data_IF_973319635903
#
_entry.id   IF_973319635903
#
_cell.length_a   1.000
_cell.length_b   1.000
_cell.length_c   1.000
_cell.angle_alpha   90.00
_cell.angle_beta   90.00
_cell.angle_gamma   90.00
#
_symmetry.space_group_name_H-M   'P 1'
#
loop_
_entity.id
_entity.type
_entity.pdbx_description
1 polymer ?
#
# COMPACT_ATOMS: atom_id res chain seq x y z
N UNK A 1 -21.94 -37.58 -63.80
CA UNK A 1 -20.58 -37.54 -64.09
C UNK A 1 -20.92 -36.25 -64.27
N UNK A 2 -19.96 -35.17 -63.68
CA UNK A 2 -18.29 -35.12 -63.09
C UNK A 2 -18.24 -33.64 -62.79
N UNK A 3 -17.08 -34.18 -61.48
CA UNK A 3 -15.96 -33.05 -61.43
C UNK A 3 -16.40 -31.19 -61.93
N UNK A 4 -17.06 -30.79 -60.87
CA UNK A 4 -17.11 -29.47 -60.72
C UNK A 4 -16.65 -28.77 -59.29
N UNK A 5 -16.62 -29.50 -58.38
CA UNK A 5 -16.25 -28.61 -56.78
C UNK A 5 -14.92 -28.81 -56.58
N UNK A 6 -14.15 -29.37 -57.25
CA UNK A 6 -12.44 -29.91 -56.41
C UNK A 6 -11.53 -28.84 -57.40
N UNK A 7 -11.92 -27.81 -58.66
CA UNK A 7 -11.23 -26.61 -58.85
C UNK A 7 -10.90 -25.76 -58.24
N UNK A 8 -12.39 -25.50 -57.50
CA UNK A 8 -12.88 -24.01 -56.81
C UNK A 8 -12.18 -24.13 -55.71
N UNK A 9 -11.92 -25.39 -54.93
CA UNK A 9 -11.03 -25.35 -53.85
C UNK A 9 -9.60 -25.23 -54.18
N UNK A 10 -8.98 -25.78 -54.80
CA UNK A 10 -7.69 -25.71 -55.29
C UNK A 10 -7.69 -24.46 -56.01
N UNK A 11 -8.20 -23.61 -56.21
CA UNK A 11 -7.84 -22.29 -56.73
C UNK A 11 -7.97 -21.20 -55.70
N UNK A 12 -9.14 -21.65 -55.02
CA UNK A 12 -8.99 -20.68 -53.43
C UNK A 12 -7.29 -21.09 -52.67
N UNK A 13 -6.57 -22.44 -52.20
CA UNK A 13 -5.76 -22.20 -51.96
C UNK A 13 -4.72 -21.84 -52.59
N UNK A 14 -4.71 -21.97 -53.69
CA UNK A 14 -3.70 -21.48 -54.81
C UNK A 14 -3.03 -19.78 -53.94
N UNK A 15 -5.10 -19.02 -54.24
CA UNK A 15 -4.97 -17.44 -54.20
C UNK A 15 -4.28 -17.14 -52.50
N UNK A 16 -4.92 -18.21 -51.29
CA UNK A 16 -4.47 -17.93 -50.18
C UNK A 16 -2.96 -18.39 -50.02
N UNK A 17 -2.18 -18.99 -50.90
CA UNK A 17 -0.63 -18.74 -50.85
C UNK A 17 0.12 -18.61 -51.61
N UNK A 18 -0.79 -17.59 -52.72
CA UNK A 18 0.23 -16.40 -53.30
C UNK A 18 -0.36 -15.19 -52.61
N UNK A 19 -1.05 -15.42 -51.71
CA UNK A 19 -1.19 -14.13 -51.20
C UNK A 19 -0.16 -14.32 -49.68
N UNK A 20 0.20 -14.76 -49.11
CA UNK A 20 0.98 -15.34 -48.25
C UNK A 20 2.53 -14.94 -49.14
N UNK A 21 3.17 -15.44 -50.02
CA UNK A 21 4.01 -14.84 -50.76
C UNK A 21 4.59 -13.17 -51.54
N UNK A 22 3.24 -12.75 -51.63
CA UNK A 22 2.96 -11.62 -52.06
C UNK A 22 3.00 -10.11 -51.18
N UNK A 23 3.01 -10.34 -49.86
CA UNK A 23 2.75 -9.31 -48.98
C UNK A 23 3.91 -9.58 -47.53
N UNK A 24 5.45 -9.58 -47.54
CA UNK A 24 6.27 -9.79 -46.28
C UNK A 24 5.98 -8.98 -45.87
N UNK A 25 5.21 -7.98 -45.52
CA UNK A 25 5.20 -6.51 -44.82
C UNK A 25 4.61 -6.46 -43.68
N UNK A 26 3.67 -7.48 -43.94
CA UNK A 26 2.53 -7.85 -42.28
C UNK A 26 2.94 -8.95 -41.46
N UNK A 27 3.69 -9.67 -42.16
CA UNK A 27 4.66 -10.56 -40.68
C UNK A 27 5.38 -10.18 -39.80
N UNK A 28 6.35 -8.76 -40.48
CA UNK A 28 7.10 -8.55 -39.63
C UNK A 28 6.80 -7.58 -38.63
N UNK A 29 5.47 -6.75 -38.80
CA UNK A 29 4.96 -6.25 -37.44
C UNK A 29 4.49 -7.00 -36.09
N UNK A 30 4.20 -8.40 -36.31
CA UNK A 30 3.59 -8.78 -34.69
C UNK A 30 5.20 -9.58 -34.72
N UNK A 31 6.30 -9.46 -35.36
CA UNK A 31 8.05 -10.10 -34.56
C UNK A 31 8.52 -9.03 -33.82
N UNK A 32 7.90 -7.77 -34.10
CA UNK A 32 8.91 -6.55 -33.61
C UNK A 32 7.95 -6.30 -31.85
N UNK A 33 6.74 -6.05 -31.85
CA UNK A 33 5.94 -6.38 -30.83
C UNK A 33 6.17 -6.97 -29.60
N UNK A 34 6.14 -8.27 -30.24
CA UNK A 34 5.79 -9.71 -28.89
C UNK A 34 7.47 -9.23 -28.13
N UNK A 35 8.54 -9.41 -29.07
CA UNK A 35 10.08 -9.54 -28.76
C UNK A 35 10.46 -8.44 -27.83
N UNK A 36 9.77 -7.53 -28.33
CA UNK A 36 10.40 -5.93 -27.43
C UNK A 36 9.50 -5.83 -25.78
N UNK A 37 8.12 -6.35 -25.89
CA UNK A 37 7.01 -6.28 -24.44
C UNK A 37 7.88 -7.58 -24.12
N UNK A 38 8.30 -8.25 -24.03
CA UNK A 38 8.91 -9.41 -22.96
C UNK A 38 10.57 -8.78 -22.47
N UNK A 39 11.11 -8.28 -23.90
CA UNK A 39 12.68 -8.31 -23.10
C UNK A 39 12.40 -6.86 -22.44
N UNK A 40 11.49 -5.94 -22.97
CA UNK A 40 11.57 -4.83 -21.60
C UNK A 40 11.27 -5.13 -20.26
N UNK A 41 10.16 -6.19 -20.30
CA UNK A 41 10.10 -6.85 -18.68
C UNK A 41 10.91 -7.15 -18.37
N UNK A 42 11.90 -8.01 -19.02
CA UNK A 42 12.63 -8.56 -18.06
C UNK A 42 14.12 -7.67 -17.74
N UNK A 43 14.34 -6.97 -18.92
CA UNK A 43 14.66 -5.39 -18.76
C UNK A 43 14.50 -5.00 -17.26
N UNK A 44 13.12 -4.49 -17.39
CA UNK A 44 12.81 -4.17 -16.05
C UNK A 44 13.04 -4.69 -14.77
N UNK A 45 12.91 -6.39 -14.92
CA UNK A 45 13.73 -7.19 -13.60
C UNK A 45 14.72 -7.19 -13.30
N UNK A 46 16.06 -6.85 -14.44
CA UNK A 46 17.39 -6.94 -13.81
C UNK A 46 17.56 -5.58 -13.61
N UNK A 47 16.63 -4.33 -14.05
CA UNK A 47 16.98 -2.98 -13.21
C UNK A 47 16.87 -3.07 -11.48
N UNK A 48 15.28 -4.05 -11.25
CA UNK A 48 15.11 -4.18 -9.83
C UNK A 48 16.25 -4.92 -9.29
N UNK A 49 17.04 -6.11 -9.30
CA UNK A 49 17.67 -6.94 -9.11
C UNK A 49 19.20 -6.32 -8.88
N UNK A 50 19.74 -5.08 -9.50
CA UNK A 50 20.49 -4.49 -9.62
C UNK A 50 20.54 -3.45 -8.48
N UNK A 51 19.00 -2.96 -8.03
CA UNK A 51 19.02 -2.52 -6.89
C UNK A 51 18.82 -3.19 -5.66
N UNK A 52 18.33 -4.85 -5.69
CA UNK A 52 18.72 -5.43 -4.62
C UNK A 52 20.08 -5.24 -4.14
N UNK A 53 21.10 -5.44 -5.03
CA UNK A 53 22.47 -5.41 -5.03
C UNK A 53 22.88 -4.16 -3.89
N UNK A 54 22.54 -3.22 -4.58
CA UNK A 54 22.85 -1.91 -3.98
C UNK A 54 22.36 -1.79 -2.94
N UNK A 55 21.46 -2.20 -2.29
CA UNK A 55 20.70 -2.11 -0.72
C UNK A 55 21.31 -2.95 -0.14
N UNK A 56 21.72 -4.34 -0.81
CA UNK A 56 22.19 -5.00 0.45
C UNK A 56 23.58 -5.29 0.42
N UNK A 57 24.84 -4.60 -0.38
CA UNK A 57 25.64 -4.40 -0.43
C UNK A 57 26.46 -5.33 -1.07
N UNK A 58 25.90 -6.56 -1.61
CA UNK A 58 26.72 -6.96 -2.23
C UNK A 58 27.74 -6.64 -3.24
N UNK A 59 29.11 -6.67 -3.73
CA UNK A 59 29.70 -6.82 -4.33
C UNK A 59 30.56 -7.30 -4.96
N UNK A 60 30.11 -7.76 -6.44
CA UNK A 60 30.17 -8.94 -7.33
C UNK A 60 31.67 -9.60 -6.89
N UNK A 61 31.00 -11.18 -6.41
CA UNK A 61 32.44 -11.87 -6.03
C UNK A 61 32.53 -11.74 -4.22
N UNK A 62 31.55 -11.54 -3.93
CA UNK A 62 31.42 -11.52 -2.18
C UNK A 62 31.13 -12.70 -1.86
N UNK A 63 31.36 -14.22 -1.89
CA UNK A 63 31.00 -15.25 -1.07
C UNK A 63 31.38 -15.89 0.29
N UNK A 64 31.13 -14.25 0.64
CA UNK A 64 31.34 -14.43 2.19
C UNK A 64 30.18 -14.86 3.09
N UNK A 65 29.73 -16.06 2.88
CA UNK A 65 29.27 -16.64 4.12
C UNK A 65 28.58 -18.11 3.08
N UNK A 66 28.19 -19.31 3.87
CA UNK A 66 27.95 -20.79 3.49
C UNK A 66 26.83 -20.88 2.72
N UNK A 67 26.44 -22.21 3.02
CA UNK A 67 25.09 -22.79 1.71
C UNK A 67 24.34 -21.59 1.74
N UNK A 68 23.82 -20.86 2.82
CA UNK A 68 22.82 -19.66 2.31
C UNK A 68 22.98 -18.47 2.43
N UNK A 69 23.86 -18.08 1.09
CA UNK A 69 24.31 -16.87 0.77
C UNK A 69 23.49 -15.84 -0.21
N UNK A 70 22.78 -14.79 0.24
CA UNK A 70 21.90 -14.50 -0.28
C UNK A 70 22.76 -13.32 -1.42
N UNK A 71 23.63 -13.18 -1.64
CA UNK A 71 24.30 -12.25 -2.66
C UNK A 71 25.02 -13.41 -3.40
N UNK A 72 25.16 -14.74 -3.23
CA UNK A 72 25.27 -15.49 -4.20
C UNK A 72 23.76 -16.24 -4.85
N UNK A 73 22.96 -16.10 -4.49
CA UNK A 73 21.54 -16.13 -5.57
C UNK A 73 21.20 -15.32 -6.56
N UNK A 74 21.38 -13.82 -5.76
CA UNK A 74 21.10 -12.94 -6.09
C UNK A 74 22.40 -12.56 -7.90
N UNK A 75 23.35 -12.95 -7.52
CA UNK A 75 24.10 -12.64 -8.54
C UNK A 75 24.09 -13.87 -9.77
N UNK A 76 23.59 -15.47 -9.13
CA UNK A 76 22.78 -16.37 -9.72
C UNK A 76 21.36 -16.32 -10.54
N UNK A 77 20.50 -15.16 -10.20
CA UNK A 77 19.57 -14.64 -11.20
C UNK A 77 19.65 -13.47 -12.02
N UNK A 78 20.74 -12.78 -11.61
CA UNK A 78 21.58 -11.84 -12.80
C UNK A 78 21.68 -12.49 -13.54
N UNK A 79 22.58 -13.86 -13.66
CA UNK A 79 23.74 -14.23 -14.46
C UNK A 79 22.68 -15.13 -15.63
N UNK A 80 21.15 -15.60 -15.25
CA UNK A 80 20.56 -15.90 -15.52
C UNK A 80 19.73 -15.56 -16.42
N UNK A 81 19.41 -14.06 -15.79
CA UNK A 81 18.42 -13.35 -17.03
C UNK A 81 18.75 -12.99 -17.66
N UNK A 82 20.39 -12.65 -17.78
CA UNK A 82 21.28 -12.08 -18.51
C UNK A 82 21.51 -12.78 -19.49
N UNK A 83 21.65 -14.11 -19.50
CA UNK A 83 21.80 -15.44 -20.61
C UNK A 83 20.63 -14.90 -21.17
N UNK A 84 19.41 -15.23 -20.69
CA UNK A 84 18.17 -15.18 -21.62
C UNK A 84 17.96 -14.12 -22.42
N UNK A 85 18.29 -13.17 -21.87
CA UNK A 85 18.12 -11.60 -22.74
C UNK A 85 19.22 -12.01 -23.31
N UNK A 86 20.41 -12.27 -23.58
CA UNK A 86 21.47 -12.77 -24.87
C UNK A 86 21.01 -13.63 -26.01
N UNK A 87 20.41 -14.82 -25.53
CA UNK A 87 19.24 -15.90 -25.78
C UNK A 87 17.52 -15.03 -26.98
N UNK A 88 17.27 -14.01 -26.16
CA UNK A 88 16.39 -13.77 -27.04
C UNK A 88 16.70 -12.30 -28.14
N UNK A 89 18.15 -11.55 -27.39
CA UNK A 89 18.96 -10.81 -28.27
C UNK A 89 19.47 -11.84 -29.53
N UNK A 90 19.80 -13.04 -29.43
CA UNK A 90 20.32 -13.83 -30.80
C UNK A 90 18.99 -14.13 -31.86
N UNK A 91 17.85 -14.39 -31.23
CA UNK A 91 16.68 -14.87 -31.96
C UNK A 91 15.82 -13.70 -32.66
N UNK A 92 16.68 -12.61 -31.97
CA UNK A 92 16.63 -11.26 -32.68
C UNK A 92 17.09 -10.46 -33.47
N UNK A 93 18.61 -11.16 -33.96
CA UNK A 93 19.65 -10.48 -34.67
C UNK A 93 19.18 -11.50 -36.25
N UNK A 94 18.01 -11.92 -35.93
CA UNK A 94 17.44 -11.82 -37.47
C UNK A 94 17.08 -10.87 -38.24
N UNK A 95 17.28 -9.63 -37.83
CA UNK A 95 16.37 -8.57 -37.95
C UNK A 95 17.93 -7.58 -37.50
N UNK A 96 19.05 -6.97 -38.68
CA UNK A 96 19.54 -6.19 -38.51
C UNK A 96 19.25 -4.89 -38.83
N UNK A 97 19.88 -3.84 -38.11
CA UNK A 97 19.94 -2.46 -38.67
C UNK A 97 20.61 -1.82 -37.24
N UNK A 98 21.56 -0.90 -37.18
CA UNK A 98 22.10 -0.55 -36.38
C UNK A 98 22.42 0.68 -35.33
N UNK A 99 23.25 1.13 -34.63
CA UNK A 99 22.87 1.74 -33.03
C UNK A 99 22.88 2.98 -33.45
N UNK A 100 21.71 3.97 -33.21
CA UNK A 100 21.66 5.81 -33.69
C UNK A 100 22.62 6.24 -32.18
N UNK A 101 23.68 6.58 -32.12
CA UNK A 101 24.30 7.43 -30.93
C UNK A 101 23.22 8.26 -30.42
N UNK A 102 23.00 9.03 -28.89
CA UNK A 102 22.85 9.92 -28.49
C UNK A 102 23.69 10.06 -27.40
N UNK A 103 24.69 10.86 -27.35
CA UNK A 103 24.77 11.85 -26.59
C UNK A 103 24.35 12.61 -26.03
N UNK A 104 24.68 13.00 -24.87
CA UNK A 104 23.98 14.80 -24.41
C UNK A 104 24.56 14.47 -22.50
N UNK A 105 25.98 14.43 -21.90
CA UNK A 105 25.87 16.05 -21.94
C UNK A 105 25.82 15.90 -20.44
N UNK A 106 26.86 15.87 -19.61
CA UNK A 106 26.86 15.96 -17.54
C UNK A 106 26.77 17.51 -17.32
N UNK A 107 25.58 17.85 -16.40
CA UNK A 107 25.76 19.33 -15.99
C UNK A 107 25.81 19.04 -14.32
N UNK A 108 26.97 19.13 -14.04
CA UNK A 108 27.43 19.54 -12.50
C UNK A 108 27.34 21.00 -12.05
N UNK A 109 26.52 21.23 -11.05
CA UNK A 109 26.60 22.62 -10.72
C UNK A 109 26.82 22.59 -9.29
N UNK A 110 27.80 21.92 -8.79
CA UNK A 110 28.08 22.17 -7.26
C UNK A 110 28.01 23.40 -6.54
N UNK A 111 27.28 23.86 -5.38
CA UNK A 111 27.24 25.50 -4.91
C UNK A 111 27.16 24.77 -3.21
N UNK A 112 28.29 25.25 -2.45
CA UNK A 112 28.20 24.83 -1.22
C UNK A 112 27.76 26.45 -0.58
N UNK A 113 26.51 26.05 0.12
CA UNK A 113 26.42 26.50 1.47
C UNK A 113 25.92 25.96 3.06
N UNK A 114 27.01 26.98 3.42
CA UNK A 114 27.43 26.96 4.62
C UNK A 114 26.05 27.24 5.72
N UNK A 115 26.22 26.18 6.43
CA UNK A 115 25.20 26.68 7.86
C UNK A 115 25.04 27.72 8.65
N UNK A 116 24.42 28.68 8.80
CA UNK A 116 24.29 29.60 9.73
C UNK A 116 23.51 29.10 10.98
N UNK A 117 23.49 28.84 12.04
CA UNK A 117 23.32 28.87 13.08
C UNK A 117 22.30 29.66 13.56
N UNK A 118 21.04 29.41 13.22
CA UNK A 118 19.98 30.58 13.42
C UNK A 118 19.08 30.03 14.33
N UNK A 119 18.61 30.98 15.74
CA UNK A 119 17.37 30.32 16.51
C UNK A 119 16.18 30.67 16.23
N UNK A 120 15.24 29.87 15.32
CA UNK A 120 14.18 30.23 14.68
C UNK A 120 13.03 29.28 15.11
N UNK A 121 11.95 29.79 15.69
CA UNK A 121 10.50 29.23 16.21
C UNK A 121 10.09 28.60 15.15
N UNK A 122 10.71 27.74 14.35
CA UNK A 122 9.78 27.13 13.54
C UNK A 122 9.87 25.36 13.82
N UNK A 123 8.73 24.91 13.57
CA UNK A 123 8.94 23.04 13.98
C UNK A 123 9.79 22.65 12.95
N UNK A 124 11.32 21.97 14.45
CA UNK A 124 12.33 22.02 13.82
C UNK A 124 11.78 20.14 12.53
N UNK A 125 11.73 20.51 11.58
CA UNK A 125 11.64 19.21 10.64
C UNK A 125 12.72 18.54 9.98
N UNK A 126 13.65 17.43 10.13
CA UNK A 126 14.58 16.82 9.91
C UNK A 126 14.39 16.84 8.63
N UNK A 127 14.81 17.08 7.00
CA UNK A 127 14.59 17.18 6.00
C UNK A 127 15.37 15.95 5.57
N UNK A 128 14.98 14.97 4.86
CA UNK A 128 15.74 13.99 3.86
C UNK A 128 16.41 12.42 4.44
N UNK A 129 16.28 12.48 6.02
CA UNK A 129 16.87 10.92 6.56
C UNK A 129 15.66 9.88 6.24
N UNK A 130 16.70 9.11 5.35
CA UNK A 130 16.09 7.78 5.22
C UNK A 130 15.72 6.98 6.41
N UNK A 131 14.91 6.62 6.58
CA UNK A 131 14.24 5.88 7.61
C UNK A 131 14.20 6.51 8.66
N UNK A 132 13.73 7.61 8.94
CA UNK A 132 13.48 8.45 10.66
C UNK A 132 12.32 8.26 10.80
N UNK A 133 12.47 7.76 11.85
CA UNK A 133 11.26 7.31 12.73
C UNK A 133 10.44 8.11 13.41
N UNK A 134 8.89 8.61 13.69
CA UNK A 134 8.33 9.39 14.59
C UNK A 134 7.16 8.73 15.87
N UNK A 135 7.10 9.10 16.23
CA UNK A 135 6.59 8.54 17.91
C UNK A 135 5.53 9.97 18.27
N UNK A 136 4.02 9.51 18.68
CA UNK A 136 3.55 10.41 19.29
C UNK A 136 3.87 10.61 21.25
N UNK A 137 4.22 11.54 21.57
CA UNK A 137 4.34 11.68 22.96
C UNK A 137 3.05 12.28 23.47
N UNK A 138 3.01 11.91 24.80
CA UNK A 138 2.26 12.42 25.67
C UNK A 138 2.87 13.61 26.34
N UNK A 139 2.45 14.55 26.73
CA UNK A 139 3.52 15.51 27.80
C UNK A 139 3.03 15.40 29.01
N UNK A 140 2.17 14.65 29.60
CA UNK A 140 1.58 14.80 30.86
C UNK A 140 2.37 13.65 31.37
N UNK A 141 2.07 12.85 31.35
CA UNK A 141 3.47 11.35 31.64
C UNK A 141 4.17 10.78 30.58
N UNK A 142 4.57 11.70 29.48
CA UNK A 142 5.53 11.27 28.99
C UNK A 142 5.48 9.57 27.96
N UNK A 143 4.02 9.52 28.01
CA UNK A 143 4.12 8.44 26.66
C UNK A 143 4.12 8.25 25.69
N UNK A 144 5.09 7.44 25.45
CA UNK A 144 5.70 7.17 24.23
C UNK A 144 4.99 6.40 23.26
N UNK A 145 4.50 6.29 22.40
CA UNK A 145 3.87 5.12 20.95
C UNK A 145 4.47 5.87 19.52
N UNK A 146 4.46 4.62 18.51
CA UNK A 146 5.07 4.95 16.95
C UNK A 146 3.39 5.47 16.63
N UNK A 147 3.72 6.61 15.38
CA UNK A 147 3.06 7.27 15.19
C UNK A 147 2.14 6.65 14.02
N UNK A 148 0.76 6.46 13.37
CA UNK A 148 0.61 5.96 12.49
C UNK A 148 1.38 6.60 10.69
N UNK A 149 1.57 5.18 10.39
CA UNK A 149 2.91 5.47 8.72
C UNK A 149 3.98 5.90 9.67
N UNK A 150 4.73 5.82 10.84
CA UNK A 150 5.72 6.46 11.18
C UNK A 150 7.14 6.08 10.19
N UNK A 151 7.00 5.34 9.42
CA UNK A 151 8.62 4.74 8.43
C UNK A 151 7.79 5.08 7.29
N UNK A 152 6.78 5.99 7.13
CA UNK A 152 6.76 6.54 5.71
C UNK A 152 6.72 8.41 5.52
N UNK A 153 6.98 8.80 6.74
CA UNK A 153 6.75 10.02 6.85
C UNK A 153 7.94 11.03 5.86
N UNK A 154 6.77 11.83 4.93
CA UNK A 154 7.50 12.54 4.60
C UNK A 154 7.05 14.17 5.22
N UNK A 155 7.59 14.92 5.22
CA UNK A 155 7.95 16.39 6.35
C UNK A 155 6.63 17.14 6.35
N UNK A 156 5.90 16.92 5.14
CA UNK A 156 4.90 18.13 4.87
C UNK A 156 3.30 17.70 5.57
N UNK A 157 3.41 16.01 6.62
CA UNK A 157 2.55 16.03 7.20
C UNK A 157 2.29 15.86 8.41
N UNK A 158 3.06 16.37 9.50
CA UNK A 158 3.24 16.68 10.58
C UNK A 158 2.06 17.31 11.32
N UNK A 159 1.22 18.42 10.74
CA UNK A 159 -0.27 18.49 11.48
C UNK A 159 -1.03 17.56 11.05
N UNK A 160 -1.03 16.84 10.07
CA UNK A 160 -2.16 15.48 10.25
C UNK A 160 -2.03 14.46 11.35
N UNK A 161 -0.06 13.81 11.22
CA UNK A 161 -0.23 12.70 12.30
C UNK A 161 -0.01 13.60 13.62
N UNK A 162 0.05 15.39 14.19
CA UNK A 162 -0.17 15.51 15.40
C UNK A 162 -2.08 15.69 15.47
N UNK A 163 -2.75 15.74 15.11
CA UNK A 163 -3.96 15.28 14.74
C UNK A 163 -4.34 14.20 15.18
N UNK A 164 -3.30 13.13 14.35
CA UNK A 164 -3.64 11.66 14.09
C UNK A 164 -3.39 11.00 16.08
N UNK A 165 -2.56 11.62 16.26
CA UNK A 165 -1.79 11.62 17.74
C UNK A 165 -2.96 11.74 18.82
N UNK A 166 -3.69 13.19 18.65
CA UNK A 166 -4.66 13.65 19.38
C UNK A 166 -5.70 12.72 19.56
N UNK A 167 -6.06 12.32 18.22
CA UNK A 167 -7.58 11.37 18.45
C UNK A 167 -6.92 10.43 19.14
N UNK A 168 -5.82 9.26 19.22
CA UNK A 168 -5.95 8.51 19.46
C UNK A 168 -5.77 8.81 21.43
N UNK A 169 -5.50 9.57 21.74
CA UNK A 169 -5.38 9.92 23.09
C UNK A 169 -6.22 10.64 22.87
N UNK A 170 -7.41 10.75 22.84
CA UNK A 170 -8.72 11.22 23.50
C UNK A 170 -8.83 12.72 23.68
N UNK A 171 -7.97 13.73 22.94
CA UNK A 171 -7.93 15.21 22.78
C UNK A 171 -6.66 15.37 24.10
N UNK A 172 -5.52 14.42 24.55
CA UNK A 172 -4.81 14.96 25.42
C UNK A 172 -3.76 15.43 24.48
N UNK A 173 -3.07 16.38 25.85
CA UNK A 173 -1.67 17.15 24.87
C UNK A 173 -1.22 16.07 24.80
N UNK A 174 -0.28 16.14 23.24
CA UNK A 174 0.41 15.12 23.02
C UNK A 174 1.36 15.80 21.69
N UNK A 175 2.97 15.70 21.67
CA UNK A 175 3.29 16.54 20.91
C UNK A 175 4.43 15.42 20.14
N UNK A 176 4.71 15.50 18.77
CA UNK A 176 5.25 14.99 17.80
C UNK A 176 7.04 14.84 18.01
N UNK A 177 7.61 13.87 17.76
CA UNK A 177 9.08 13.55 18.15
C UNK A 177 9.40 12.57 17.21
N UNK A 178 10.47 13.11 16.81
CA UNK A 178 11.63 12.48 15.53
C UNK A 178 12.66 11.66 16.13
N UNK A 179 12.45 10.31 15.55
CA UNK A 179 13.96 10.00 15.85
C UNK A 179 14.47 9.48 14.41
N UNK A 180 15.69 10.67 14.45
CA UNK A 180 16.70 10.32 13.14
C UNK A 180 17.26 9.20 12.82
N UNK A 181 17.72 8.73 13.58
CA UNK A 181 18.69 7.38 13.45
C UNK A 181 17.56 6.42 14.03
N UNK A 182 17.11 5.11 13.05
CA UNK A 182 15.99 4.08 13.34
C UNK A 182 16.60 3.25 14.03
N UNK A 183 17.81 3.06 14.29
CA UNK A 183 18.54 2.41 15.11
C UNK A 183 19.01 2.79 16.62
N UNK A 184 18.56 4.28 16.61
CA UNK A 184 19.25 4.95 17.51
C UNK A 184 17.81 4.59 18.94
N UNK A 185 18.30 5.30 20.25
CA UNK A 185 17.52 5.45 21.24
C UNK A 185 16.44 6.48 21.04
N UNK A 186 15.03 5.28 21.72
CA UNK A 186 14.05 6.78 22.29
C UNK A 186 14.62 8.25 22.69
N UNK A 187 15.33 8.10 23.69
CA UNK A 187 15.64 9.28 24.58
C UNK A 187 16.13 10.01 23.45
N UNK A 188 16.98 10.09 22.50
CA UNK A 188 17.51 10.52 21.55
C UNK A 188 16.35 11.86 20.41
N UNK A 189 15.36 10.85 20.66
CA UNK A 189 14.06 11.36 20.05
C UNK A 189 14.06 13.02 20.20
N UNK A 190 13.86 13.96 19.07
CA UNK A 190 13.33 15.41 19.12
C UNK A 190 12.02 15.94 18.70
N UNK A 191 11.62 16.74 19.83
CA UNK A 191 10.56 17.24 19.62
C UNK A 191 10.87 18.19 18.18
N UNK A 192 9.26 17.92 17.39
CA UNK A 192 9.26 19.21 16.15
C UNK A 192 8.77 20.33 16.59
N UNK A 193 7.85 20.03 17.91
CA UNK A 193 7.46 21.68 18.22
C UNK A 193 8.67 22.70 18.66
N UNK A 194 9.17 21.87 19.34
CA UNK A 194 10.27 23.02 20.31
C UNK A 194 11.85 22.62 20.00
N UNK A 195 11.93 21.38 19.34
CA UNK A 195 13.40 20.91 19.20
C UNK A 195 14.32 20.45 20.36
N UNK A 196 13.51 19.94 21.10
CA UNK A 196 14.40 19.44 22.70
C UNK A 196 14.07 18.25 22.38
N UNK A 197 15.07 17.50 22.96
CA UNK A 197 14.97 15.99 23.00
C UNK A 197 14.36 15.16 23.93
N UNK A 198 13.97 14.31 24.18
CA UNK A 198 12.37 13.59 25.02
C UNK A 198 13.32 13.50 26.36
N UNK A 199 14.63 12.98 26.03
CA UNK A 199 15.01 13.11 27.44
C UNK A 199 14.69 14.31 28.75
N UNK A 200 14.99 15.45 27.94
CA UNK A 200 15.17 16.85 28.47
C UNK A 200 13.32 17.04 29.32
N UNK A 201 12.22 16.40 28.84
CA UNK A 201 10.69 16.25 29.42
C UNK A 201 10.52 15.64 30.49
N UNK A 202 10.59 16.79 31.69
CA UNK A 202 10.39 16.67 33.15
C UNK A 202 9.11 15.44 33.49
N UNK A 203 8.40 14.98 32.82
CA UNK A 203 7.65 13.48 32.80
C UNK A 203 8.14 12.34 32.18
N UNK A 204 9.42 12.38 30.76
CA UNK A 204 10.15 11.22 29.95
C UNK A 204 10.22 10.38 30.88
N UNK A 205 9.61 8.68 30.35
CA UNK A 205 9.60 7.82 31.31
C UNK A 205 8.42 7.46 32.17
N UNK A 206 7.80 8.38 32.65
CA UNK A 206 6.58 8.49 33.87
C UNK A 206 5.99 7.18 33.83
N UNK A 207 5.22 7.13 32.26
CA UNK A 207 4.22 5.90 32.53
C UNK A 207 4.78 4.79 32.70
N UNK A 208 5.91 4.40 32.49
CA UNK A 208 6.60 2.66 32.61
C UNK A 208 6.70 2.40 34.62
N UNK A 209 6.30 3.66 35.25
CA UNK A 209 6.54 3.12 36.60
C UNK A 209 5.28 2.84 37.76
N UNK A 210 4.44 4.03 36.79
CA UNK A 210 2.82 4.19 37.25
C UNK A 210 1.77 3.39 37.29
N UNK A 211 1.32 2.76 38.33
CA UNK A 211 0.28 2.05 38.66
C UNK A 211 -1.22 2.46 38.05
N UNK A 212 -0.96 3.36 37.57
CA UNK A 212 -2.44 3.99 37.18
C UNK A 212 -2.53 4.63 35.66
N UNK A 213 -1.31 3.89 35.03
CA UNK A 213 -1.19 4.20 33.34
C UNK A 213 -1.96 3.70 32.36
N UNK A 214 -2.69 5.03 32.22
CA UNK A 214 -3.76 4.31 30.71
C UNK A 214 -3.07 5.04 29.47
N UNK A 215 -3.02 3.85 28.55
CA UNK A 215 -2.87 3.89 27.69
C UNK A 215 -3.46 4.63 26.48
N UNK A 216 -3.07 5.34 25.51
CA UNK A 216 -3.58 5.78 24.58
C UNK A 216 -4.78 4.64 23.67
N UNK A 217 -6.03 5.29 23.70
CA UNK A 217 -6.76 3.97 22.78
C UNK A 217 -6.69 3.79 20.70
N UNK A 218 -5.16 2.81 20.51
CA UNK A 218 -5.36 2.20 19.49
C UNK A 218 -6.41 1.69 18.89
N UNK A 219 -7.13 1.08 19.71
CA UNK A 219 -8.20 0.07 19.34
C UNK A 219 -9.37 0.82 18.32
N UNK A 220 -9.73 1.90 19.35
CA UNK A 220 -10.72 2.71 19.07
C UNK A 220 -10.59 3.29 18.04
N UNK A 221 -8.93 3.72 17.62
CA UNK A 221 -8.47 4.42 16.24
C UNK A 221 -8.72 3.49 15.38
N UNK A 222 -8.47 2.12 15.48
CA UNK A 222 -8.58 1.13 14.34
C UNK A 222 -10.12 0.79 13.81
N UNK A 223 -10.64 1.22 14.58
CA UNK A 223 -12.26 0.59 14.87
C UNK A 223 -12.39 1.64 13.41
N UNK A 224 -12.45 2.78 14.41
CA UNK A 224 -12.24 3.97 13.36
C UNK A 224 -12.20 3.85 12.21
N UNK A 225 -11.15 3.98 11.46
CA UNK A 225 -10.52 3.84 10.01
C UNK A 225 -11.59 2.94 9.19
N UNK A 226 -11.23 1.45 10.12
CA UNK A 226 -12.31 0.28 9.50
C UNK A 226 -13.69 0.77 9.14
N UNK A 227 -14.47 1.08 9.79
CA UNK A 227 -15.74 1.79 9.73
C UNK A 227 -15.47 3.01 8.57
N UNK A 228 -15.20 3.81 8.55
CA UNK A 228 -14.90 5.07 7.71
C UNK A 228 -14.53 4.14 6.51
N UNK A 229 -13.69 3.27 6.23
CA UNK A 229 -13.04 2.88 5.02
C UNK A 229 -14.41 1.56 4.26
N UNK A 230 -14.80 1.25 5.22
CA UNK A 230 -16.09 0.44 4.96
C UNK A 230 -17.59 1.15 4.47
N UNK A 231 -17.72 2.43 5.31
CA UNK A 231 -18.86 3.51 4.54
C UNK A 231 -18.37 3.87 2.93
N UNK A 232 -16.98 4.29 3.42
CA UNK A 232 -16.52 4.58 1.44
C UNK A 232 -16.24 3.39 0.24
N UNK A 233 -16.17 2.24 1.40
CA UNK A 233 -16.87 1.27 0.17
C UNK A 233 -18.28 0.78 -0.44
N UNK A 234 -18.98 1.27 0.71
CA UNK A 234 -20.19 1.51 0.59
C UNK A 234 -20.74 2.20 -0.54
N UNK A 235 -20.21 3.63 -0.53
CA UNK A 235 -20.26 4.70 -1.33
C UNK A 235 -19.90 4.53 -2.57
N UNK A 236 -19.01 3.84 -3.07
CA UNK A 236 -18.52 3.25 -3.90
C UNK A 236 -19.54 2.25 -4.91
N UNK A 237 -19.87 1.36 -4.31
CA UNK A 237 -20.79 0.45 -4.31
C UNK A 237 -22.39 0.66 -5.01
N UNK A 238 -22.46 1.63 -4.44
CA UNK A 238 -23.62 2.66 -4.53
C UNK A 238 -23.75 3.40 -5.81
N UNK A 239 -22.45 3.81 -6.38
CA UNK A 239 -22.13 5.01 -7.23
C UNK A 239 -22.56 4.79 -8.94
N UNK A 240 -22.78 3.62 -8.88
CA UNK A 240 -23.16 2.84 -10.57
C UNK A 240 -24.57 2.56 -10.14
N UNK A 241 -25.24 1.82 -9.04
CA UNK A 241 -26.55 1.67 -8.36
C UNK A 241 -27.97 2.65 -8.96
N UNK A 242 -28.13 2.74 -10.00
CA UNK A 242 -29.54 3.59 -10.46
C UNK A 242 -30.82 2.64 -9.36
N UNK A 243 -30.89 3.54 -8.41
CA UNK A 243 -32.07 3.26 -7.49
C UNK A 243 -33.34 3.69 -8.02
N UNK A 244 -34.11 2.58 -8.53
CA UNK A 244 -34.91 3.28 -9.51
C UNK A 244 -35.84 3.99 -8.47
N UNK A 245 -35.91 5.09 -8.49
CA UNK A 245 -37.52 6.14 -8.17
C UNK A 245 -39.01 5.82 -8.32
N UNK A 246 -39.51 5.24 -7.66
CA UNK A 246 -41.07 4.71 -8.10
C UNK A 246 -41.81 5.81 -8.41
N UNK A 247 -41.88 5.89 -9.73
CA UNK A 247 -42.71 6.27 -10.41
C UNK A 247 -43.62 6.74 -10.02
N UNK A 248 -44.33 5.99 -9.13
CA UNK A 248 -45.65 6.29 -8.80
C UNK A 248 -45.83 6.15 -6.95
N UNK A 249 -46.29 7.31 -6.73
CA UNK A 249 -46.66 7.47 -5.02
C UNK A 249 -47.48 6.41 -4.40
N UNK A 250 -46.62 5.20 -3.79
CA UNK A 250 -47.40 4.41 -3.61
C UNK A 250 -48.73 4.44 -2.75
N UNK A 251 -50.35 3.95 -3.19
CA UNK A 251 -51.11 4.43 -2.82
C UNK A 251 -51.41 3.90 -1.40
N UNK A 252 -51.30 5.12 -0.30
CA UNK A 252 -52.38 5.19 0.99
C UNK A 252 -53.07 3.99 0.56
N UNK A 253 -53.05 2.91 1.57
CA UNK A 253 -53.98 1.93 1.96
C UNK A 253 -54.01 2.39 2.84
N UNK A 254 -55.81 3.16 2.82
CA UNK A 254 -56.47 3.94 4.28
C UNK A 254 -57.32 2.70 4.87
N UNK A 255 -57.14 1.01 4.31
CA UNK A 255 -57.48 -0.28 4.44
C UNK A 255 -56.75 -0.95 4.91
N UNK A 256 -55.38 -0.72 5.35
CA UNK A 256 -54.37 -2.18 6.14
C UNK A 256 -55.25 -1.01 7.35
N UNK A 257 -55.68 -1.74 7.84
CA UNK A 257 -55.73 -1.95 9.65
C UNK A 257 -54.64 -2.47 9.62
N UNK A 258 -53.25 -1.37 9.83
CA UNK A 258 -52.45 -2.36 10.49
C UNK A 258 -52.58 -3.42 11.58
N UNK A 259 -52.87 -4.55 11.02
CA UNK A 259 -53.59 -4.90 12.42
C UNK A 259 -52.13 -5.31 13.39
N UNK A 260 -51.98 -4.38 14.37
CA UNK A 260 -51.65 -4.91 16.19
C UNK A 260 -51.35 -6.10 16.18
N UNK A 261 -52.17 -7.14 15.65
CA UNK A 261 -51.59 -8.36 16.00
C UNK A 261 -50.06 -9.01 15.10
N UNK A 262 -50.24 -8.35 14.00
CA UNK A 262 -49.13 -8.61 13.21
C UNK A 262 -47.35 -8.08 14.12
N UNK A 263 -47.38 -7.60 14.86
CA UNK A 263 -46.62 -7.52 16.11
C UNK A 263 -47.20 -8.91 17.18
N UNK A 264 -47.33 -9.58 16.54
CA UNK A 264 -46.60 -10.91 17.54
C UNK A 264 -45.46 -10.20 18.67
N UNK A 265 -45.59 -10.00 19.71
CA UNK A 265 -44.73 -9.77 20.92
C UNK A 265 -43.57 -10.84 20.67
N UNK A 266 -42.39 -10.01 20.54
CA UNK A 266 -40.86 -11.44 20.29
C UNK A 266 -41.61 -12.42 21.67
N UNK A 267 -42.30 -13.60 21.11
CA UNK A 267 -42.53 -14.63 21.98
C UNK A 267 -40.92 -15.11 22.18
N UNK A 268 -40.96 -15.28 23.62
CA UNK A 268 -39.16 -15.71 24.02
C UNK A 268 -39.09 -17.33 23.12
N UNK A 269 -38.51 -16.92 22.12
CA UNK A 269 -37.74 -18.34 21.07
C UNK A 269 -36.95 -18.99 21.92
N UNK A 270 -36.78 -20.07 21.86
CA UNK A 270 -35.34 -20.44 22.31
C UNK A 270 -34.65 -20.87 21.18
N UNK A 271 -33.70 -19.95 20.44
CA UNK A 271 -32.81 -20.11 19.39
C UNK A 271 -31.56 -20.38 19.74
N UNK A 272 -31.47 -21.32 18.80
CA UNK A 272 -29.99 -22.30 19.11
C UNK A 272 -28.77 -21.48 18.49
N UNK A 273 -28.13 -20.80 19.06
CA UNK A 273 -27.36 -19.95 18.34
C UNK A 273 -26.11 -21.29 18.06
N UNK A 274 -26.28 -21.64 16.93
CA UNK A 274 -24.94 -22.37 16.33
C UNK A 274 -24.25 -21.60 15.72
N UNK A 275 -22.63 -20.95 16.53
CA UNK A 275 -21.58 -20.41 15.87
C UNK A 275 -20.54 -20.81 16.96
N UNK A 276 -19.24 -20.70 16.37
CA UNK A 276 -17.75 -21.16 16.85
C UNK A 276 -18.20 -20.31 18.36
N UNK A 277 -17.80 -20.63 19.12
CA UNK A 277 -17.95 -20.34 20.83
C UNK A 277 -17.02 -19.03 21.33
N UNK A 278 -17.09 -18.31 20.85
CA UNK A 278 -16.11 -16.84 20.77
C UNK A 278 -16.91 -15.21 21.40
N UNK A 279 -18.36 -15.31 21.19
CA UNK A 279 -19.41 -14.69 21.88
C UNK A 279 -19.32 -14.69 23.45
N UNK A 280 -18.75 -13.61 24.24
CA UNK A 280 -19.36 -13.92 25.34
C UNK A 280 -20.37 -13.18 25.73
N UNK A 281 -21.09 -14.06 26.51
CA UNK A 281 -22.50 -13.19 26.89
C UNK A 281 -22.60 -13.00 27.93
N UNK A 282 -22.09 -11.61 28.81
CA UNK A 282 -22.00 -10.88 29.60
C UNK A 282 -23.19 -10.50 30.33
N UNK A 283 -24.18 -11.19 31.08
CA UNK A 283 -25.54 -10.46 31.32
C UNK A 283 -26.72 -11.49 31.47
N UNK A 284 -26.87 -12.53 31.82
CA UNK A 284 -28.18 -12.66 32.07
C UNK A 284 -28.83 -12.61 33.50
N UNK A 285 -29.42 -11.80 34.07
CA UNK A 285 -29.97 -10.97 34.59
C UNK A 285 -31.45 -10.56 34.69
N UNK A 286 -32.44 -11.29 35.08
CA UNK A 286 -33.56 -11.87 34.92
C UNK A 286 -34.18 -10.02 35.17
N UNK A 287 -34.77 -9.19 34.56
CA UNK A 287 -35.97 -8.56 34.99
C UNK A 287 -37.13 -8.50 34.57
N UNK A 288 -38.23 -8.86 35.74
CA UNK A 288 -39.95 -8.93 34.90
C UNK A 288 -40.23 -7.15 35.03
N UNK A 289 -41.18 -7.28 34.15
CA UNK A 289 -41.86 -6.00 33.87
C UNK A 289 -42.64 -5.94 35.66
N UNK A 290 -42.85 -4.79 35.90
CA UNK A 290 -44.06 -4.49 37.26
C UNK A 290 -44.89 -3.53 36.10
N UNK A 291 -45.62 -3.87 36.25
CA UNK A 291 -47.45 -3.20 36.18
C UNK A 291 -47.36 -2.14 36.96
N UNK A 292 -47.70 -1.05 35.79
CA UNK A 292 -48.78 0.45 36.15
C UNK A 292 -49.52 0.53 34.94
#
# INVERSE_FOLDING_TARGET
MGFKGVVVAKSFALLLLTGLLCFPQLAAASCTRAAGAADMMTQRQLSALRALERSRGCKGGDERGGFFNPCRDLSQRIAEIQRQLSSSSLSSRSCGEPPGASQTAKVKLDRPKMSAVATNSKPWVPNGIKGALTYCVRLSDGYLFPTPHSQFQKSDNVAETMAQCRFICQGQNVDLYVLNDPNGETADMVSVSNGKPYIELPTAYNYQGSSEFQKCDWAGYIGKISELRANKKGGRALKNVVVPMPDTRPARNDVVSVSTASFAPITDRNVRIVGSAFIFDEGGENVKPSVY
#
